data_IF_537605770294
#
_entry.id   IF_537605770294
#
_cell.length_a   1.000
_cell.length_b   1.000
_cell.length_c   1.000
_cell.angle_alpha   90.00
_cell.angle_beta   90.00
_cell.angle_gamma   90.00
#
_symmetry.space_group_name_H-M   'P 1'
#
loop_
_entity.id
_entity.type
_entity.pdbx_description
1 polymer ?
#
# COMPACT_ATOMS: atom_id res chain seq x y z
N UNK A 1 30.22 -49.97 -20.46
CA UNK A 1 30.83 -48.89 -19.40
C UNK A 1 30.69 -47.69 -19.80
N UNK A 2 31.41 -46.63 -20.31
CA UNK A 2 31.27 -45.55 -20.81
C UNK A 2 30.17 -45.06 -21.20
N UNK A 3 28.99 -45.80 -22.03
CA UNK A 3 27.95 -45.20 -21.77
C UNK A 3 26.83 -45.48 -20.91
N UNK A 4 27.23 -46.02 -19.97
CA UNK A 4 26.83 -46.52 -18.64
C UNK A 4 26.93 -45.26 -17.44
N UNK A 5 28.27 -44.73 -17.45
CA UNK A 5 28.79 -43.54 -16.98
C UNK A 5 28.12 -42.16 -17.14
N UNK A 6 27.76 -42.27 -18.51
CA UNK A 6 27.27 -41.03 -19.25
C UNK A 6 25.88 -41.07 -19.13
N UNK A 7 24.97 -41.98 -18.73
CA UNK A 7 23.56 -42.35 -18.13
C UNK A 7 23.52 -41.70 -16.89
N UNK A 8 24.16 -42.99 -15.59
CA UNK A 8 24.28 -41.81 -14.17
C UNK A 8 24.31 -40.25 -14.26
N UNK A 9 25.59 -39.74 -15.26
CA UNK A 9 25.78 -38.36 -14.94
C UNK A 9 24.64 -37.71 -15.39
N UNK A 10 24.21 -38.03 -16.57
CA UNK A 10 22.37 -37.21 -16.91
C UNK A 10 21.73 -37.33 -16.12
N UNK A 11 21.22 -38.84 -15.50
CA UNK A 11 20.55 -38.35 -14.23
C UNK A 11 20.31 -38.06 -12.72
N UNK A 12 21.87 -37.69 -12.11
CA UNK A 12 22.63 -36.94 -11.22
C UNK A 12 22.38 -35.57 -11.77
N UNK A 13 22.28 -35.25 -13.33
CA UNK A 13 22.45 -33.39 -13.28
C UNK A 13 20.98 -33.11 -13.46
N UNK A 14 19.69 -34.25 -13.98
CA UNK A 14 18.70 -34.29 -13.68
C UNK A 14 18.15 -33.73 -12.03
N UNK A 15 18.67 -34.73 -11.43
CA UNK A 15 18.08 -34.58 -10.12
C UNK A 15 18.58 -33.49 -9.13
N UNK A 16 19.79 -32.77 -9.36
CA UNK A 16 20.87 -31.74 -8.92
C UNK A 16 19.50 -30.23 -9.81
N UNK A 17 19.46 -30.88 -10.74
CA UNK A 17 18.50 -29.29 -11.74
C UNK A 17 16.69 -29.28 -10.93
N UNK A 18 16.30 -30.39 -10.84
CA UNK A 18 14.97 -30.80 -10.26
C UNK A 18 14.99 -30.01 -8.54
N UNK A 19 16.37 -30.23 -7.70
CA UNK A 19 16.06 -30.08 -6.59
C UNK A 19 16.07 -28.57 -6.61
N UNK A 20 17.04 -27.98 -7.52
CA UNK A 20 17.28 -26.89 -6.99
C UNK A 20 15.81 -25.68 -8.01
N UNK A 21 15.20 -26.38 -8.71
CA UNK A 21 13.99 -25.52 -8.93
C UNK A 21 12.96 -25.69 -8.03
N UNK A 22 12.95 -27.13 -7.06
CA UNK A 22 12.21 -26.77 -6.11
C UNK A 22 12.27 -25.99 -4.85
N UNK A 23 13.77 -25.88 -4.66
CA UNK A 23 14.47 -24.56 -3.96
C UNK A 23 13.99 -23.09 -4.56
N UNK A 24 14.18 -22.66 -5.76
CA UNK A 24 13.77 -21.63 -6.23
C UNK A 24 12.39 -21.11 -6.07
N UNK A 25 11.55 -22.55 -6.60
CA UNK A 25 10.12 -22.35 -6.07
C UNK A 25 9.62 -22.41 -4.50
N UNK A 26 10.15 -22.92 -3.54
CA UNK A 26 9.95 -22.87 -2.49
C UNK A 26 10.44 -21.04 -1.80
N UNK A 27 11.33 -20.86 -1.97
CA UNK A 27 12.02 -19.14 -1.71
C UNK A 27 10.88 -18.35 -2.39
N UNK A 28 10.34 -18.39 -3.29
CA UNK A 28 9.73 -17.27 -4.41
C UNK A 28 8.00 -17.35 -3.62
N UNK A 29 7.95 -18.69 -3.34
CA UNK A 29 6.36 -19.00 -2.42
C UNK A 29 6.33 -18.25 -1.47
N UNK A 30 7.60 -18.66 -0.64
CA UNK A 30 8.00 -17.69 1.15
C UNK A 30 7.88 -16.27 0.88
N UNK A 31 8.18 -15.96 -0.25
CA UNK A 31 8.40 -14.39 -1.04
C UNK A 31 7.06 -13.48 -0.78
N UNK A 32 6.57 -14.51 -1.63
CA UNK A 32 4.85 -13.91 -2.00
C UNK A 32 4.19 -14.32 -0.28
N UNK A 33 4.29 -15.26 -0.16
CA UNK A 33 3.54 -15.10 0.88
C UNK A 33 4.00 -14.33 2.24
N UNK A 34 5.08 -13.74 2.28
CA UNK A 34 5.24 -12.52 3.02
C UNK A 34 4.87 -11.17 2.57
N UNK A 35 4.67 -10.92 1.20
CA UNK A 35 4.06 -9.93 0.79
C UNK A 35 2.64 -9.90 0.98
N UNK A 36 2.25 -10.69 0.44
CA UNK A 36 0.51 -10.89 0.65
C UNK A 36 0.47 -10.72 2.53
N UNK A 37 1.11 -11.02 3.45
CA UNK A 37 0.33 -11.27 4.63
C UNK A 37 1.13 -9.66 5.00
N UNK A 38 2.35 -8.98 4.52
CA UNK A 38 2.38 -7.34 4.73
C UNK A 38 1.34 -6.58 4.14
N UNK A 39 0.92 -7.02 2.84
CA UNK A 39 -0.59 -6.28 2.18
C UNK A 39 -1.26 -6.39 3.56
N UNK A 40 -2.06 -7.59 3.57
CA UNK A 40 -3.18 -7.73 4.28
C UNK A 40 -2.92 -6.98 5.93
N UNK A 41 -1.86 -6.82 6.40
CA UNK A 41 -1.79 -6.08 7.74
C UNK A 41 -1.53 -4.57 7.37
N UNK A 42 -1.14 -4.11 6.20
CA UNK A 42 -1.39 -2.54 6.13
C UNK A 42 -3.02 -2.47 5.79
N UNK A 43 -3.49 -3.33 4.79
CA UNK A 43 -5.56 -3.20 4.88
C UNK A 43 -5.98 -3.20 6.55
N UNK A 44 -5.89 -4.10 6.99
CA UNK A 44 -6.13 -4.83 8.65
C UNK A 44 -6.30 -3.25 8.87
N UNK A 45 -4.91 -2.53 9.53
CA UNK A 45 -4.53 -1.03 9.92
C UNK A 45 -5.12 -0.06 9.52
N UNK A 46 -5.47 0.25 8.12
CA UNK A 46 -5.57 1.49 7.26
C UNK A 46 -7.30 1.08 7.96
N UNK A 47 -7.99 0.04 7.78
CA UNK A 47 -9.37 -0.77 7.69
C UNK A 47 -9.88 0.13 9.40
N UNK A 48 -9.15 -0.09 10.16
CA UNK A 48 -9.44 -0.24 11.05
C UNK A 48 -9.28 1.58 11.90
N UNK A 49 -8.23 2.06 11.05
CA UNK A 49 -8.04 3.36 11.41
C UNK A 49 -9.54 4.17 11.13
N UNK A 50 -9.71 4.08 9.49
CA UNK A 50 -10.80 4.63 8.83
C UNK A 50 -12.00 4.40 9.13
N UNK A 51 -12.40 3.21 9.77
CA UNK A 51 -13.98 2.20 9.22
C UNK A 51 -14.75 3.52 9.66
N UNK A 52 -14.47 4.23 11.12
CA UNK A 52 -15.69 5.06 11.94
C UNK A 52 -15.90 6.30 10.55
N UNK A 53 -14.93 6.74 10.62
CA UNK A 53 -15.62 8.08 9.96
C UNK A 53 -16.04 7.68 8.33
N UNK A 54 -15.60 6.29 7.40
CA UNK A 54 -16.13 5.84 6.16
C UNK A 54 -17.62 5.16 6.95
N UNK A 55 -17.87 4.78 7.88
CA UNK A 55 -19.00 4.46 8.13
C UNK A 55 -20.02 5.53 8.24
N UNK A 56 -19.82 6.60 8.74
CA UNK A 56 -20.62 7.74 9.44
C UNK A 56 -20.91 8.46 7.65
N UNK A 57 -19.88 8.58 7.24
CA UNK A 57 -20.25 9.04 5.29
C UNK A 57 -20.91 7.66 5.06
N UNK A 58 -21.13 6.59 5.08
CA UNK A 58 -22.03 5.61 4.41
C UNK A 58 -22.92 5.64 4.90
N UNK A 59 -23.43 5.96 6.01
CA UNK A 59 -24.49 5.85 6.88
C UNK A 59 -25.72 7.28 6.65
N UNK A 60 -24.92 8.38 6.39
CA UNK A 60 -25.59 9.38 5.34
C UNK A 60 -26.04 9.53 4.21
N UNK A 61 -25.26 8.73 3.51
CA UNK A 61 -25.72 8.58 1.89
C UNK A 61 -26.99 7.22 1.72
N UNK A 62 -26.63 6.52 3.05
CA UNK A 62 -27.66 4.94 2.92
C UNK A 62 -28.24 4.73 3.94
N UNK A 63 -29.11 5.74 5.13
CA UNK A 63 -29.76 5.98 5.85
C UNK A 63 -30.32 4.74 6.38
N UNK A 64 -30.67 4.00 5.42
CA UNK A 64 -31.30 2.18 5.82
C UNK A 64 -31.58 1.14 5.11
N UNK A 65 -30.26 1.23 4.34
CA UNK A 65 -29.54 -0.02 3.23
C UNK A 65 -27.83 -0.19 3.91
N UNK A 66 -28.07 -1.40 5.00
CA UNK A 66 -26.63 -1.36 5.27
C UNK A 66 -25.66 -2.16 4.20
N UNK A 67 -26.73 -2.77 3.28
CA UNK A 67 -25.74 -3.70 1.93
C UNK A 67 -24.90 -2.66 1.43
N UNK A 68 -25.62 -1.40 0.99
CA UNK A 68 -25.20 -0.56 0.56
C UNK A 68 -24.43 0.21 1.22
N UNK A 69 -24.43 0.28 2.59
CA UNK A 69 -22.97 1.09 3.59
C UNK A 69 -22.06 0.27 3.54
N UNK A 70 -22.12 -1.10 3.54
CA UNK A 70 -21.21 -1.89 3.73
C UNK A 70 -20.26 -2.25 2.14
N UNK A 71 -20.83 -2.19 1.22
CA UNK A 71 -20.77 -1.93 -0.03
C UNK A 71 -19.64 -0.22 -0.45
N UNK A 72 -20.48 0.55 0.07
CA UNK A 72 -19.61 1.77 -0.04
C UNK A 72 -18.30 2.10 0.69
N UNK A 73 -18.43 1.32 1.90
CA UNK A 73 -17.53 1.44 3.29
C UNK A 73 -16.19 0.49 2.36
N UNK A 74 -16.39 -0.80 1.48
CA UNK A 74 -15.37 -1.12 0.98
C UNK A 74 -14.76 -0.64 -0.06
N UNK A 75 -15.56 0.24 -0.68
CA UNK A 75 -14.77 0.64 -1.91
C UNK A 75 -14.51 2.00 -1.92
N UNK A 76 -14.54 2.76 -0.42
CA UNK A 76 -13.58 3.83 0.01
C UNK A 76 -11.84 2.93 1.10
N UNK A 77 -12.23 2.17 1.48
CA UNK A 77 -11.23 1.47 2.26
C UNK A 77 -10.18 1.13 1.00
N UNK A 78 -10.46 0.27 0.21
CA UNK A 78 -10.05 -0.04 -1.43
C UNK A 78 -9.31 1.30 -2.11
N UNK A 79 -9.88 2.31 -2.40
CA UNK A 79 -9.42 4.25 -2.90
C UNK A 79 -8.79 4.62 -1.73
N UNK A 80 -8.66 4.04 -0.42
CA UNK A 80 -7.68 5.05 0.57
C UNK A 80 -6.71 3.95 0.62
N UNK A 81 -6.32 2.75 0.31
CA UNK A 81 -5.43 2.04 0.34
C UNK A 81 -4.70 1.99 -0.87
N UNK A 82 -5.30 2.18 -1.84
CA UNK A 82 -4.06 2.48 -3.38
C UNK A 82 -3.60 3.87 -3.21
N UNK A 83 -4.45 4.94 -2.60
CA UNK A 83 -3.35 6.14 -2.16
C UNK A 83 -2.41 6.20 -1.15
N UNK A 84 -2.49 5.65 -0.34
CA UNK A 84 -1.51 5.05 0.73
C UNK A 84 -0.45 4.28 0.13
N UNK A 85 -0.52 3.04 -0.50
CA UNK A 85 0.62 2.61 -1.28
C UNK A 85 1.14 3.59 -2.05
N UNK A 86 0.67 4.52 -2.77
CA UNK A 86 1.50 4.85 -3.61
C UNK A 86 2.52 5.93 -3.02
N UNK A 87 2.01 6.66 -1.56
CA UNK A 87 2.77 7.89 -1.17
C UNK A 87 3.61 7.04 -0.33
N UNK A 88 3.36 5.31 -0.13
CA UNK A 88 4.58 4.90 0.62
C UNK A 88 5.43 4.10 -0.60
N UNK A 89 5.04 4.14 -1.57
CA UNK A 89 6.57 4.03 -2.66
C UNK A 89 7.12 5.23 -2.64
N UNK A 90 6.74 6.39 -3.10
CA UNK A 90 7.62 7.54 -3.08
C UNK A 90 8.14 8.17 -2.11
N UNK A 91 7.82 7.99 -1.05
CA UNK A 91 9.17 7.57 0.23
C UNK A 91 10.08 6.95 0.09
N UNK A 92 9.55 5.65 -0.44
CA UNK A 92 10.45 4.37 -0.52
C UNK A 92 11.89 4.81 -1.37
N UNK A 93 11.52 5.19 -2.36
CA UNK A 93 12.27 5.99 -3.63
C UNK A 93 12.57 7.24 -2.91
N UNK A 94 12.28 8.00 -1.82
CA UNK A 94 12.98 9.07 -1.83
C UNK A 94 14.31 8.78 -0.55
N UNK A 95 13.50 7.65 0.54
CA UNK A 95 14.54 7.18 1.21
C UNK A 95 16.01 6.64 0.46
N UNK A 96 15.37 5.65 -0.54
CA UNK A 96 16.89 4.70 -1.38
C UNK A 96 17.51 5.62 -1.93
N UNK A 97 17.43 6.90 -2.47
CA UNK A 97 18.24 8.44 -2.87
C UNK A 97 19.04 8.95 -2.28
N UNK A 98 18.27 9.35 -0.63
CA UNK A 98 19.02 9.51 0.23
C UNK A 98 20.02 8.83 0.89
N UNK A 99 19.73 7.10 0.87
CA UNK A 99 21.20 6.32 0.92
C UNK A 99 21.82 6.08 0.33
N UNK A 100 21.60 6.45 -1.08
CA UNK A 100 22.72 6.09 -2.36
C UNK A 100 23.51 6.97 -2.06
N UNK A 101 23.01 8.54 -1.78
CA UNK A 101 24.27 10.06 -1.58
C UNK A 101 24.94 9.73 -0.47
N UNK A 102 24.32 9.77 0.49
CA UNK A 102 25.07 9.24 1.45
C UNK A 102 26.27 8.41 1.72
N UNK A 103 26.32 7.19 1.19
CA UNK A 103 27.25 6.19 0.73
C UNK A 103 28.39 6.83 -0.05
N UNK A 104 28.16 7.61 -1.16
CA UNK A 104 28.68 8.20 -2.05
C UNK A 104 29.39 9.54 -1.24
N UNK A 105 29.17 10.07 -0.42
CA UNK A 105 30.18 11.63 0.58
C UNK A 105 30.75 10.33 1.78
N UNK A 106 31.07 9.31 1.61
CA UNK A 106 32.00 8.41 2.26
C UNK A 106 33.44 8.21 1.81
N UNK A 107 33.85 8.72 0.43
CA UNK A 107 34.85 8.23 -0.07
C UNK A 107 36.45 8.86 -0.03
N UNK A 108 36.25 9.90 1.26
CA UNK A 108 37.25 10.83 0.86
C UNK A 108 37.82 10.97 2.60
N UNK A 109 37.86 9.89 3.32
CA UNK A 109 38.81 10.22 4.55
C UNK A 109 38.40 8.68 5.35
N UNK A 110 40.04 7.85 5.49
CA UNK A 110 40.14 6.97 5.99
C UNK A 110 39.97 5.47 6.76
N UNK A 111 41.05 4.67 6.68
CA UNK A 111 41.09 3.34 6.84
C UNK A 111 40.14 2.56 8.33
N UNK A 112 38.71 2.23 8.00
CA UNK A 112 38.77 0.93 9.07
C UNK A 112 37.47 0.33 8.73
N UNK A 113 37.56 -1.37 9.01
CA UNK A 113 36.40 -2.13 8.86
C UNK A 113 36.83 -2.76 10.20
N UNK A 114 35.73 -3.31 10.26
CA UNK A 114 34.36 -3.92 9.79
C UNK A 114 33.30 -3.73 10.99
N UNK A 115 31.92 -3.55 10.83
CA UNK A 115 30.85 -4.36 11.86
C UNK A 115 29.36 -4.53 10.38
N UNK A 116 29.34 -5.77 10.41
CA UNK A 116 27.95 -6.12 9.75
C UNK A 116 27.07 -5.86 11.32
N UNK A 117 25.95 -5.35 10.90
CA UNK A 117 24.22 -5.79 11.38
C UNK A 117 23.73 -4.87 10.23
N UNK A 118 22.61 -5.98 9.41
CA UNK A 118 21.35 -5.74 8.93
C UNK A 118 20.11 -5.28 10.22
N UNK A 119 19.99 -4.22 11.10
CA UNK A 119 18.85 -4.42 11.81
C UNK A 119 18.05 -3.93 10.81
N UNK A 120 16.73 -5.08 10.83
CA UNK A 120 15.68 -4.80 10.13
C UNK A 120 15.08 -3.84 11.00
N UNK A 121 14.84 -2.86 10.97
CA UNK A 121 14.08 -1.43 11.26
C UNK A 121 12.70 -2.11 11.26
N UNK A 122 11.70 -2.67 11.69
CA UNK A 122 10.17 -2.26 11.40
C UNK A 122 10.00 -1.25 11.30
N UNK A 123 9.90 -0.60 10.32
CA UNK A 123 9.17 1.00 10.40
C UNK A 123 7.99 0.88 10.49
N UNK A 124 7.39 0.65 11.39
CA UNK A 124 6.06 1.52 11.83
C UNK A 124 6.06 2.87 11.83
N UNK A 125 5.66 3.51 10.76
CA UNK A 125 5.60 4.93 11.03
C UNK A 125 4.22 5.46 12.15
N UNK A 126 4.68 5.09 13.20
CA UNK A 126 4.01 6.03 14.18
C UNK A 126 4.26 6.96 13.90
N UNK A 127 3.61 7.83 13.57
CA UNK A 127 2.75 9.15 13.59
C UNK A 127 2.50 9.87 12.30
N UNK A 128 1.35 9.68 11.82
CA UNK A 128 0.86 11.23 11.31
C UNK A 128 -0.99 10.84 11.69
N UNK A 129 -1.40 11.40 12.92
CA UNK A 129 -2.58 12.28 12.69
C UNK A 129 -2.14 13.12 11.96
N UNK A 130 -3.29 13.73 11.57
CA UNK A 130 -3.60 14.79 10.32
C UNK A 130 -2.63 14.27 9.25
N UNK A 131 -3.39 13.17 8.01
CA UNK A 131 -3.68 13.50 6.25
C UNK A 131 -4.65 14.19 6.13
N UNK A 132 -4.87 15.29 5.79
CA UNK A 132 -6.45 16.15 5.17
C UNK A 132 -6.70 14.52 4.00
N UNK A 133 -8.12 14.85 4.54
CA UNK A 133 -8.67 13.45 3.79
C UNK A 133 -9.19 14.31 2.19
N UNK A 134 -8.85 14.30 0.74
CA UNK A 134 -9.64 14.53 -0.11
C UNK A 134 -10.60 14.29 0.05
N UNK A 135 -12.14 15.46 0.51
CA UNK A 135 -13.34 15.09 0.33
C UNK A 135 -13.93 14.63 -0.68
N UNK A 136 -14.78 13.42 -0.57
CA UNK A 136 -15.18 12.84 -1.96
C UNK A 136 -16.26 13.77 -2.47
N UNK A 137 -15.78 14.14 -3.99
CA UNK A 137 -16.26 15.28 -4.79
C UNK A 137 -17.65 14.95 -4.74
N UNK A 138 -18.13 15.19 -4.26
CA UNK A 138 -19.87 15.91 -4.83
C UNK A 138 -20.16 15.74 -6.00
N UNK A 139 -21.21 14.98 -6.29
CA UNK A 139 -21.37 14.40 -8.09
C UNK A 139 -22.79 15.12 -7.33
N UNK A 140 -23.28 16.42 -7.24
CA UNK A 140 -24.15 17.43 -7.63
C UNK A 140 -24.98 16.39 -9.10
N UNK A 141 -25.47 16.50 -8.79
CA UNK A 141 -27.13 15.88 -9.87
C UNK A 141 -27.87 17.09 -9.57
N UNK A 142 -27.84 17.86 -10.60
CA UNK A 142 -28.33 19.37 -10.80
C UNK A 142 -30.03 18.98 -10.82
N UNK A 143 -30.58 18.89 -10.18
CA UNK A 143 -32.49 19.08 -10.51
C UNK A 143 -32.71 20.68 -9.57
N UNK A 144 -32.93 20.99 -10.76
CA UNK A 144 -33.28 22.83 -10.84
C UNK A 144 -34.52 22.52 -10.54
N UNK A 145 -34.96 23.33 -9.30
CA UNK A 145 -35.85 22.96 -8.63
C UNK A 145 -36.60 24.89 -8.96
N UNK A 146 -37.21 25.31 -9.53
CA UNK A 146 -37.39 27.24 -9.37
C UNK A 146 -38.12 27.49 -8.74
N UNK A 147 -37.71 28.48 -7.53
CA UNK A 147 -38.80 29.08 -7.11
C UNK A 147 -38.21 30.75 -7.23
N UNK A 148 -39.13 31.74 -7.61
CA UNK A 148 -38.80 32.79 -7.64
C UNK A 148 -39.17 34.00 -6.56
N UNK A 149 -37.88 34.64 -6.37
CA UNK A 149 -38.20 36.08 -5.50
C UNK A 149 -38.36 37.47 -6.34
N UNK A 150 -39.19 38.03 -6.46
CA UNK A 150 -39.25 39.47 -7.17
C UNK A 150 -38.83 40.31 -6.08
N UNK A 151 -38.22 41.50 -6.48
CA UNK A 151 -37.68 42.61 -5.42
C UNK A 151 -38.98 43.42 -5.02
N UNK A 152 -39.23 43.95 -3.80
CA UNK A 152 -39.64 45.63 -3.33
C UNK A 152 -39.68 46.15 -2.39
N UNK A 153 -38.49 47.43 -2.75
CA UNK A 153 -38.80 48.70 -1.78
C UNK A 153 -38.44 48.97 -0.43
N UNK A 154 -37.31 49.48 0.08
CA UNK A 154 -36.74 50.28 0.89
C UNK A 154 -37.33 51.67 1.15
N UNK A 155 -37.64 52.01 2.15
CA UNK A 155 -38.11 53.23 2.92
C UNK A 155 -37.96 53.60 4.30
N UNK A 156 -36.66 54.44 4.54
CA UNK A 156 -36.56 55.26 6.11
C UNK A 156 -37.03 56.49 6.39
N UNK A 157 -36.88 56.79 7.31
CA UNK A 157 -38.17 57.71 7.65
C UNK A 157 -38.08 59.15 7.08
#
# INVERSE_FOLDING_TARGET
QDYDTCRQLEQEAEKVSQYELAQVLRLEKQKKKRENLQRKQIQDALNQQTYSQFKAYAEQQYKDNRAAQEDLIGQLQEQHFQKYMQQVYQQQLIDQQLRTKATMEQTSENITLPSVSPSNVILVPSTLANTVLPTPLVNVVSTNIVSTSSPTIEVPP
#
